data_IF_183546352261
#
_entry.id   IF_183546352261
#
_cell.length_a   1.000
_cell.length_b   1.000
_cell.length_c   1.000
_cell.angle_alpha   90.00
_cell.angle_beta   90.00
_cell.angle_gamma   90.00
#
_symmetry.space_group_name_H-M   'P 1'
#
loop_
_entity.id
_entity.type
_entity.pdbx_description
1 polymer ?
#
# COMPACT_ATOMS: atom_id res chain seq x y z
N UNK A 1 -16.54 7.93 4.20
CA UNK A 1 -15.29 6.94 3.60
C UNK A 1 -15.31 5.67 4.72
N UNK A 2 -15.28 4.00 4.39
CA UNK A 2 -14.67 3.07 5.22
C UNK A 2 -13.49 2.80 4.82
N UNK A 3 -12.46 3.08 5.57
CA UNK A 3 -11.02 2.60 5.41
C UNK A 3 -11.39 0.92 5.50
N UNK A 4 -9.69 0.39 5.66
CA UNK A 4 -9.84 -0.87 5.54
C UNK A 4 -9.47 -1.26 6.97
N UNK A 5 -10.05 -1.66 7.45
CA UNK A 5 -9.94 -2.46 9.07
C UNK A 5 -8.27 -2.97 8.98
N UNK A 6 -8.11 -2.52 10.39
CA UNK A 6 -6.74 -2.76 10.59
C UNK A 6 -6.14 -4.15 10.68
N UNK A 7 -5.64 -4.48 9.60
CA UNK A 7 -4.64 -5.76 10.02
C UNK A 7 -5.56 -6.69 8.29
N UNK A 8 -5.82 -5.86 7.51
CA UNK A 8 -7.01 -5.73 6.46
C UNK A 8 -5.63 -6.64 5.66
N UNK A 9 -5.66 -7.57 4.82
CA UNK A 9 -4.85 -8.03 3.63
C UNK A 9 -5.27 -6.99 2.54
N UNK A 10 -4.34 -6.59 1.91
CA UNK A 10 -4.61 -5.43 0.54
C UNK A 10 -3.16 -5.88 -0.27
N UNK A 11 -3.72 -5.48 -1.53
CA UNK A 11 -2.81 -5.98 -2.69
C UNK A 11 -2.18 -4.62 -3.38
N UNK A 12 -1.42 -4.29 -3.57
CA UNK A 12 -0.44 -3.27 -5.00
C UNK A 12 0.35 -3.94 -5.76
N UNK A 13 -0.10 -3.35 -6.88
CA UNK A 13 0.77 -3.58 -8.26
C UNK A 13 1.59 -2.37 -9.23
N UNK A 14 2.73 -3.05 -9.19
CA UNK A 14 3.28 -1.73 -10.06
C UNK A 14 4.52 -1.97 -10.86
N UNK A 15 5.26 -1.16 -11.23
CA UNK A 15 6.55 -1.63 -11.78
C UNK A 15 7.68 -0.12 -11.46
N UNK A 16 7.52 -0.35 -10.14
CA UNK A 16 8.14 0.90 -9.12
C UNK A 16 9.30 0.26 -9.22
N UNK A 17 10.74 0.51 -8.31
CA UNK A 17 11.64 0.14 -8.12
C UNK A 17 11.46 -1.45 -6.96
N UNK A 18 12.29 -2.56 -7.64
CA UNK A 18 11.76 -3.57 -6.45
C UNK A 18 13.01 -3.87 -5.72
N UNK A 19 13.85 -2.95 -5.33
CA UNK A 19 14.82 -2.74 -4.45
C UNK A 19 15.61 -1.73 -4.40
N UNK A 20 16.34 -1.25 -2.82
CA UNK A 20 17.10 -0.10 -3.27
C UNK A 20 18.75 -0.94 -3.56
N UNK A 21 19.45 0.04 -4.24
CA UNK A 21 18.94 1.21 -5.02
C UNK A 21 17.65 1.03 -6.08
N UNK A 22 17.59 2.23 -5.92
CA UNK A 22 16.00 2.17 -7.27
C UNK A 22 16.43 2.40 -8.80
N UNK A 23 17.37 1.71 -8.51
CA UNK A 23 17.80 2.12 -10.38
C UNK A 23 17.06 0.79 -11.11
N UNK A 24 16.79 -0.01 -11.04
CA UNK A 24 16.27 -1.44 -11.44
C UNK A 24 15.09 -1.59 -11.30
N UNK A 25 13.96 -1.23 -12.33
CA UNK A 25 12.70 -1.31 -12.06
C UNK A 25 12.71 -2.70 -13.16
N UNK A 26 11.47 -3.49 -12.56
CA UNK A 26 11.22 -4.70 -13.04
C UNK A 26 10.41 -4.27 -14.60
N UNK A 27 10.57 -5.38 -15.57
CA UNK A 27 10.13 -5.15 -17.01
C UNK A 27 8.59 -5.87 -16.69
N UNK A 28 8.48 -6.72 -15.91
CA UNK A 28 6.80 -7.13 -15.68
C UNK A 28 6.13 -6.32 -14.27
N UNK A 29 4.96 -6.68 -14.33
CA UNK A 29 3.96 -6.01 -13.54
C UNK A 29 4.62 -6.71 -12.22
N UNK A 30 4.53 -6.12 -11.64
CA UNK A 30 4.61 -6.76 -9.81
C UNK A 30 3.74 -6.89 -9.29
N UNK A 31 3.30 -7.48 -7.96
CA UNK A 31 2.64 -7.90 -7.17
C UNK A 31 2.86 -7.88 -5.82
N UNK A 32 2.69 -6.91 -4.62
CA UNK A 32 2.47 -7.26 -3.13
C UNK A 32 1.55 -7.14 -2.37
N UNK A 33 1.41 -7.79 -1.34
CA UNK A 33 0.73 -7.96 -0.67
C UNK A 33 1.11 -7.13 0.48
N UNK A 34 0.30 -5.89 0.87
CA UNK A 34 0.87 -5.59 2.45
C UNK A 34 -0.64 -5.82 3.17
N UNK A 35 -0.64 -5.08 4.68
CA UNK A 35 -1.59 -5.27 5.78
C UNK A 35 -1.92 -3.86 5.91
N UNK A 36 -3.28 -3.21 5.84
CA UNK A 36 -4.13 -1.71 6.43
C UNK A 36 -3.34 -2.08 8.07
N UNK A 37 -2.85 -0.58 7.98
CA UNK A 37 -2.29 -0.10 9.45
C UNK A 37 -3.01 0.90 9.74
N UNK A 38 -3.60 0.87 11.17
CA UNK A 38 -4.86 1.95 11.46
C UNK A 38 -3.98 3.22 12.08
N UNK A 39 -4.11 4.47 12.36
CA UNK A 39 -3.85 5.63 12.34
C UNK A 39 -3.51 5.72 14.12
N UNK A 40 -4.32 5.04 14.59
CA UNK A 40 -3.75 4.44 16.33
C UNK A 40 -2.17 4.42 16.61
N UNK A 41 -1.92 3.26 15.30
CA UNK A 41 -0.62 3.09 15.34
C UNK A 41 0.42 4.15 15.26
N UNK A 42 1.49 4.52 15.87
CA UNK A 42 2.59 5.69 16.29
C UNK A 42 3.32 6.21 15.24
N UNK A 43 3.93 4.79 14.66
CA UNK A 43 4.75 4.71 13.17
C UNK A 43 3.80 5.36 11.99
N UNK A 44 2.39 4.98 12.23
CA UNK A 44 1.55 5.53 10.87
C UNK A 44 0.99 6.74 11.11
N UNK A 45 0.52 7.28 12.27
CA UNK A 45 0.40 8.38 12.86
C UNK A 45 1.19 9.34 12.28
N UNK A 46 2.42 9.09 12.16
CA UNK A 46 3.88 10.02 12.12
C UNK A 46 4.00 10.52 10.70
N UNK A 47 3.19 9.14 9.94
CA UNK A 47 3.50 9.05 8.21
C UNK A 47 2.43 9.82 7.97
N UNK A 48 1.34 9.91 8.26
CA UNK A 48 0.10 10.83 7.46
C UNK A 48 -0.62 11.77 7.66
N UNK A 49 -0.50 12.80 6.83
CA UNK A 49 -1.00 14.20 7.21
C UNK A 49 -2.69 14.58 7.27
N UNK A 50 -3.28 13.84 7.27
CA UNK A 50 -4.62 13.66 7.15
C UNK A 50 -5.46 11.77 7.14
N UNK A 51 -5.74 12.36 8.72
CA UNK A 51 -6.62 10.83 9.29
C UNK A 51 -7.87 10.76 8.92
N UNK A 52 -8.36 11.29 8.25
CA UNK A 52 -9.37 11.17 7.41
C UNK A 52 -9.75 10.79 5.82
N UNK A 53 -8.62 11.36 5.29
CA UNK A 53 -8.13 11.13 4.13
C UNK A 53 -7.24 9.82 3.76
N UNK A 54 -6.73 9.52 4.25
CA UNK A 54 -5.22 8.52 4.29
C UNK A 54 -5.23 6.93 5.55
N UNK A 55 -4.71 6.10 5.37
CA UNK A 55 -4.49 4.96 5.97
C UNK A 55 -3.11 4.67 5.32
N UNK A 56 -2.37 4.13 5.95
CA UNK A 56 -0.90 3.18 5.92
C UNK A 56 -1.24 2.27 5.59
N UNK A 57 -0.17 1.65 5.03
CA UNK A 57 -0.11 0.04 4.34
C UNK A 57 1.03 -0.60 4.40
N UNK A 58 1.69 -1.55 4.53
CA UNK A 58 3.01 -1.80 5.05
C UNK A 58 3.16 -3.35 5.37
N UNK A 59 4.59 -4.13 5.32
CA UNK A 59 4.62 -5.23 5.54
C UNK A 59 5.95 -5.22 6.79
N UNK A 60 6.55 -5.92 7.43
CA UNK A 60 7.63 -6.21 8.35
C UNK A 60 9.54 -5.76 7.36
N UNK A 61 8.52 -6.70 6.16
CA UNK A 61 10.06 -6.92 4.90
C UNK A 61 10.25 -6.07 3.91
N UNK A 62 8.96 -5.36 3.90
CA UNK A 62 8.62 -4.76 2.50
C UNK A 62 7.87 -3.74 1.98
N UNK A 63 7.47 -2.71 1.22
CA UNK A 63 6.74 -2.04 0.99
C UNK A 63 6.60 -1.22 -0.46
N UNK A 64 5.62 -0.41 -0.46
CA UNK A 64 5.93 0.12 -2.12
C UNK A 64 7.18 1.15 -1.91
N UNK A 65 7.26 1.23 -3.13
CA UNK A 65 9.00 2.13 -3.11
C UNK A 65 8.69 3.08 -4.52
N UNK A 66 9.88 3.03 -4.95
CA UNK A 66 10.57 4.91 -6.20
C UNK A 66 9.33 4.22 -7.46
N UNK A 67 8.75 5.16 -7.45
CA UNK A 67 7.74 4.65 -9.02
C UNK A 67 6.72 4.17 -9.15
N UNK A 68 6.23 3.38 -8.05
CA UNK A 68 4.68 2.85 -7.52
C UNK A 68 3.94 3.83 -6.98
N UNK A 69 3.90 5.25 -6.59
CA UNK A 69 3.74 6.03 -6.59
C UNK A 69 2.22 6.43 -7.44
N UNK A 70 1.04 7.48 -7.14
CA UNK A 70 -0.22 7.34 -7.85
C UNK A 70 -0.62 5.58 -8.10
N UNK A 71 -0.19 4.57 -8.05
CA UNK A 71 -0.70 3.03 -8.03
C UNK A 71 -2.30 2.63 -7.02
N UNK A 72 -2.68 2.06 -8.03
CA UNK A 72 -4.01 1.59 -7.26
C UNK A 72 -3.26 0.46 -5.73
N UNK A 73 -4.24 0.41 -5.14
CA UNK A 73 -4.23 -0.28 -3.78
C UNK A 73 -5.73 -0.85 -3.54
N UNK A 74 -5.69 -2.30 -3.70
CA UNK A 74 -7.17 -3.29 -3.72
C UNK A 74 -6.78 -4.13 -2.49
N UNK A 75 -8.26 -4.27 -2.14
CA UNK A 75 -9.17 -5.22 -1.49
C UNK A 75 -9.81 -6.31 -1.87
N UNK A 76 -9.35 -7.80 -1.80
CA UNK A 76 -10.33 -8.80 -2.07
C UNK A 76 -11.27 -9.12 -1.12
N UNK A 77 -12.83 -9.37 -1.60
CA UNK A 77 -13.54 -9.66 -0.68
C UNK A 77 -14.33 -10.82 -1.13
N UNK A 78 -13.54 -11.33 -1.66
CA UNK A 78 -14.08 -13.17 -1.54
C UNK A 78 -14.75 -12.89 -3.18
N UNK A 79 -14.98 -12.36 -3.59
CA UNK A 79 -15.93 -12.19 -4.91
C UNK A 79 -15.40 -11.26 -5.53
N UNK A 80 -15.40 -9.83 -5.23
CA UNK A 80 -14.31 -8.84 -6.33
C UNK A 80 -13.24 -8.24 -5.73
N UNK A 81 -12.41 -7.66 -6.85
CA UNK A 81 -11.66 -6.71 -5.95
C UNK A 81 -12.45 -5.06 -5.88
N UNK A 82 -11.45 -4.35 -4.99
CA UNK A 82 -11.71 -3.15 -4.48
C UNK A 82 -10.87 -2.19 -4.50
N UNK A 83 -10.77 -1.36 -5.19
CA UNK A 83 -9.83 -0.33 -5.04
C UNK A 83 -10.25 0.57 -3.74
N UNK A 84 -9.47 0.74 -2.54
CA UNK A 84 -9.80 1.29 -1.54
C UNK A 84 -8.03 2.39 -1.26
N UNK A 85 -7.80 2.57 -1.97
CA UNK A 85 -6.64 3.55 -1.75
C UNK A 85 -5.64 3.76 -3.35
N UNK A 86 -4.40 5.06 -2.92
CA UNK A 86 -4.12 5.22 -4.15
C UNK A 86 -2.47 5.63 -3.20
N UNK A 87 -1.70 4.67 -3.68
CA UNK A 87 0.05 5.21 -3.13
C UNK A 87 0.46 6.05 -2.91
N UNK A 88 1.34 6.71 -1.88
CA UNK A 88 1.74 8.33 -1.96
C UNK A 88 3.29 7.72 -1.50
#
# INVERSE_FOLDING_TARGET
MKYPSNGSMLFTIGWGAANKPANIKPEVLQQLSIYAIHHNDSTCARSIGHVNVQFCGGLYEGGICYGDSGGPVFHWLGDRWEQVGISS
#
